data_IF_356624939942
#
_entry.id   IF_356624939942
#
_cell.length_a   1.000
_cell.length_b   1.000
_cell.length_c   1.000
_cell.angle_alpha   90.00
_cell.angle_beta   90.00
_cell.angle_gamma   90.00
#
_symmetry.space_group_name_H-M   'P 1'
#
loop_
_entity.id
_entity.type
_entity.pdbx_description
1 polymer ?
#
# COMPACT_ATOMS: atom_id res chain seq x y z
N UNK A 1 -2.20 8.78 -17.37
CA UNK A 1 -1.54 9.64 -16.84
C UNK A 1 -0.22 8.31 -16.52
N UNK A 2 0.68 8.58 -17.12
CA UNK A 2 2.06 7.75 -16.93
C UNK A 2 2.98 8.40 -16.28
N UNK A 3 3.48 7.68 -14.97
CA UNK A 3 4.55 8.07 -14.04
C UNK A 3 5.79 7.46 -14.67
N UNK A 4 6.95 8.31 -14.81
CA UNK A 4 8.40 7.64 -14.86
C UNK A 4 8.53 7.64 -13.95
N UNK A 5 9.06 6.60 -12.93
CA UNK A 5 9.98 6.73 -12.10
C UNK A 5 11.45 6.64 -11.90
N UNK A 6 12.87 7.05 -11.01
CA UNK A 6 13.67 6.47 -11.98
C UNK A 6 13.75 5.49 -10.46
N UNK A 7 14.76 4.69 -10.37
CA UNK A 7 14.86 3.81 -9.53
C UNK A 7 14.82 4.38 -8.06
N UNK A 8 15.39 5.22 -7.96
CA UNK A 8 15.41 6.19 -6.71
C UNK A 8 14.27 6.23 -6.25
N UNK A 9 13.43 7.07 -6.74
CA UNK A 9 11.72 7.26 -6.59
C UNK A 9 11.64 6.59 -6.50
N UNK A 10 11.40 5.52 -7.51
CA UNK A 10 10.65 3.89 -7.13
C UNK A 10 11.01 3.34 -5.57
N UNK A 11 12.62 3.54 -5.22
CA UNK A 11 12.41 2.91 -4.47
C UNK A 11 11.99 3.71 -2.70
N UNK A 12 12.04 5.39 -3.05
CA UNK A 12 11.41 6.21 -2.15
C UNK A 12 9.70 5.56 -1.62
N UNK A 13 8.97 5.76 -3.01
CA UNK A 13 7.75 5.49 -3.14
C UNK A 13 7.49 3.87 -2.61
N UNK A 14 8.23 3.15 -2.84
CA UNK A 14 7.82 1.73 -2.29
C UNK A 14 8.11 1.75 -0.58
N UNK A 15 8.81 2.52 0.09
CA UNK A 15 9.08 3.14 1.46
C UNK A 15 8.19 3.58 1.85
N UNK A 16 7.51 4.64 1.11
CA UNK A 16 6.22 5.23 1.62
C UNK A 16 5.29 4.35 1.63
N UNK A 17 4.57 3.36 0.86
CA UNK A 17 3.91 2.58 1.01
C UNK A 17 4.03 1.00 1.54
N UNK A 18 5.49 1.12 1.69
CA UNK A 18 5.44 -0.26 2.95
C UNK A 18 4.82 0.48 3.91
N UNK A 19 5.61 1.27 4.30
CA UNK A 19 4.95 2.15 5.72
C UNK A 19 2.97 1.98 5.83
N UNK A 20 2.86 2.94 5.04
CA UNK A 20 1.09 3.03 4.62
C UNK A 20 0.73 1.59 5.25
N UNK A 21 1.03 0.79 4.39
CA UNK A 21 0.42 -0.58 4.13
C UNK A 21 0.68 -1.44 5.83
N UNK A 22 1.74 -1.29 6.68
CA UNK A 22 1.73 -1.83 8.40
C UNK A 22 1.10 -0.99 9.27
N UNK A 23 0.42 0.59 8.54
CA UNK A 23 0.01 1.21 9.50
C UNK A 23 -1.12 1.02 9.08
N UNK A 24 -1.83 0.57 8.01
CA UNK A 24 -3.00 0.36 7.21
C UNK A 24 -3.37 -1.11 8.39
N UNK A 25 -2.49 -2.06 8.40
CA UNK A 25 -3.10 -3.38 8.78
C UNK A 25 -2.88 -3.29 10.17
N UNK A 26 -2.28 -2.18 10.97
CA UNK A 26 -2.51 -2.19 12.17
C UNK A 26 -3.93 -1.76 12.90
N UNK A 27 -4.28 -0.47 11.58
CA UNK A 27 -5.71 -0.06 12.15
C UNK A 27 -6.89 -1.44 11.26
N UNK A 28 -6.44 -2.41 10.84
CA UNK A 28 -7.46 -3.25 10.48
C UNK A 28 -7.65 -4.74 11.94
N UNK A 29 -6.59 -4.41 12.62
CA UNK A 29 -6.52 -5.33 13.18
C UNK A 29 -7.05 -4.61 14.94
N UNK A 30 -7.52 -3.82 15.26
CA UNK A 30 -7.52 -2.46 15.94
C UNK A 30 -9.24 -1.85 15.83
N UNK A 31 -9.92 -2.51 14.40
CA UNK A 31 -10.99 -2.43 14.21
C UNK A 31 -11.86 -2.98 14.29
N UNK A 32 -12.88 -3.29 15.10
CA UNK A 32 -14.54 -3.73 15.49
C UNK A 32 -15.37 -4.14 14.46
N UNK A 33 -15.31 -3.01 13.79
CA UNK A 33 -16.64 -2.30 13.14
C UNK A 33 -16.13 -3.28 11.63
N UNK A 34 -17.72 -4.12 11.31
CA UNK A 34 -17.32 -4.73 10.34
C UNK A 34 -17.38 -4.32 8.80
N UNK A 35 -18.38 -3.29 8.47
CA UNK A 35 -17.98 -2.42 7.52
C UNK A 35 -16.55 -1.45 7.44
N UNK A 36 -16.15 -0.78 8.52
CA UNK A 36 -14.85 -0.05 8.43
C UNK A 36 -13.70 -1.01 7.84
N UNK A 37 -13.64 -1.90 8.91
CA UNK A 37 -12.73 -3.60 8.55
C UNK A 37 -12.57 -4.12 6.76
N UNK A 38 -13.74 -3.50 6.30
CA UNK A 38 -13.87 -4.16 4.94
C UNK A 38 -13.21 -2.90 4.05
N UNK A 39 -13.69 -1.63 4.61
CA UNK A 39 -13.02 -0.58 3.37
C UNK A 39 -11.59 -0.72 3.72
N UNK A 40 -11.07 -1.29 4.88
CA UNK A 40 -9.26 -0.91 5.13
C UNK A 40 -8.94 -2.19 4.32
N UNK A 41 -9.40 -3.31 4.31
CA UNK A 41 -8.75 -4.58 3.76
C UNK A 41 -9.20 -4.30 1.77
N UNK A 42 -10.03 -3.10 1.48
CA UNK A 42 -9.69 -3.09 0.14
C UNK A 42 -8.40 -2.12 -0.22
N UNK A 43 -8.36 -0.76 1.04
CA UNK A 43 -7.23 -0.41 0.72
C UNK A 43 -5.83 -1.29 0.96
N UNK A 44 -6.23 -2.05 1.80
CA UNK A 44 -4.91 -2.78 1.73
C UNK A 44 -4.27 -3.85 0.43
N UNK A 45 -5.64 -4.13 -0.26
CA UNK A 45 -5.43 -4.77 -2.00
C UNK A 45 -4.76 -3.92 -2.32
N UNK A 46 -5.07 -2.49 -2.86
CA UNK A 46 -4.79 -1.44 -3.56
C UNK A 46 -3.18 -1.48 -3.31
N UNK A 47 -2.89 -1.11 -2.00
CA UNK A 47 -1.50 -0.50 -1.16
C UNK A 47 -0.63 -2.68 -1.89
N UNK A 48 -1.54 -3.38 -1.42
CA UNK A 48 -0.45 -4.44 -1.82
C UNK A 48 -0.51 -4.53 -3.35
N UNK A 49 -1.16 -4.35 -4.82
CA UNK A 49 -1.13 -4.17 -5.71
C UNK A 49 0.16 -3.13 -6.60
N UNK A 50 0.11 -2.20 -5.82
CA UNK A 50 1.03 -1.17 -5.98
C UNK A 50 2.20 -1.19 -5.47
N UNK A 51 2.49 -2.12 -4.78
CA UNK A 51 4.00 -2.45 -4.33
C UNK A 51 4.48 -3.68 -5.06
N UNK A 52 3.70 -4.22 -5.32
CA UNK A 52 3.99 -5.31 -6.53
C UNK A 52 4.37 -5.18 -7.46
N UNK A 53 3.63 -4.05 -7.90
CA UNK A 53 3.73 -3.42 -9.60
C UNK A 53 5.35 -2.85 -9.34
N UNK A 54 5.68 -1.94 -8.29
CA UNK A 54 7.12 -1.15 -8.22
C UNK A 54 8.19 -2.43 -8.25
N UNK A 55 8.06 -3.64 -7.38
CA UNK A 55 8.66 -4.67 -7.31
C UNK A 55 9.16 -5.06 -8.60
N UNK A 56 8.17 -4.93 -9.29
CA UNK A 56 8.48 -5.61 -10.89
C UNK A 56 8.70 -4.87 -11.64
N UNK A 57 9.28 -3.65 -11.40
CA UNK A 57 9.70 -2.65 -12.39
C UNK A 57 11.19 -2.10 -12.07
N UNK A 58 11.14 -2.39 -10.97
CA UNK A 58 12.72 -1.87 -10.80
C UNK A 58 13.78 -3.57 -11.08
#
# INVERSE_FOLDING_TARGET
>A
MHIELTEAEAAAVRELLERAFTDLRGEVHKTDATEWKTALKQQEQVLNGLIAKLRSAA
#
